data_IF_425948043490
#
_entry.id   IF_425948043490
#
_cell.length_a   1.000
_cell.length_b   1.000
_cell.length_c   1.000
_cell.angle_alpha   90.00
_cell.angle_beta   90.00
_cell.angle_gamma   90.00
#
_symmetry.space_group_name_H-M   'P 1'
#
loop_
_entity.id
_entity.type
_entity.pdbx_description
1 polymer ?
#
# COMPACT_ATOMS: atom_id res chain seq x y z
N UNK A 1 -13.98 4.68 -7.46
CA UNK A 1 -13.64 3.47 -5.83
C UNK A 1 -14.93 2.72 -5.84
N UNK A 2 -14.64 1.38 -5.53
CA UNK A 2 -16.12 0.35 -5.76
C UNK A 2 -16.63 1.04 -4.44
N UNK A 3 -18.72 0.99 -4.34
CA UNK A 3 -19.36 1.28 -3.81
C UNK A 3 -19.05 0.25 -2.33
N UNK A 4 -19.40 0.53 -0.96
CA UNK A 4 -19.84 0.11 -0.39
C UNK A 4 -19.97 -1.53 -0.41
N UNK A 5 -19.95 -2.25 0.01
CA UNK A 5 -20.75 -4.13 -0.39
C UNK A 5 -20.40 -4.68 -1.53
N UNK A 6 -19.83 -4.16 -2.26
CA UNK A 6 -19.76 -4.25 -3.36
C UNK A 6 -18.46 -5.34 -3.92
N UNK A 7 -18.83 -6.72 -4.11
CA UNK A 7 -17.30 -7.92 -3.95
C UNK A 7 -16.35 -7.15 -4.76
N UNK A 8 -15.22 -7.09 -3.97
CA UNK A 8 -14.08 -6.66 -5.16
C UNK A 8 -13.22 -8.25 -5.57
N UNK A 9 -12.60 -8.12 -6.58
CA UNK A 9 -11.71 -9.68 -7.10
C UNK A 9 -10.21 -9.24 -7.19
N UNK A 10 -9.82 -9.92 -6.65
CA UNK A 10 -8.37 -10.16 -6.93
C UNK A 10 -7.99 -9.65 -8.71
N UNK A 11 -7.03 -9.12 -8.71
CA UNK A 11 -5.99 -8.60 -10.28
C UNK A 11 -5.09 -9.95 -10.23
N UNK A 12 -4.89 -9.83 -11.39
CA UNK A 12 -3.38 -10.49 -11.84
C UNK A 12 -2.43 -10.08 -11.28
N UNK A 13 -1.68 -11.16 -10.53
CA UNK A 13 -0.11 -10.31 -10.31
C UNK A 13 0.63 -9.07 -11.73
N UNK A 14 0.90 -8.77 -10.86
CA UNK A 14 1.63 -7.39 -11.34
C UNK A 14 3.06 -6.85 -10.62
N UNK A 15 4.02 -6.47 -11.69
CA UNK A 15 5.31 -5.77 -11.05
C UNK A 15 5.07 -4.11 -11.17
N UNK A 16 4.47 -3.15 -10.20
CA UNK A 16 4.53 -2.12 -10.58
C UNK A 16 5.90 -1.18 -10.75
N UNK A 17 5.38 0.37 -11.58
CA UNK A 17 6.73 0.70 -11.86
C UNK A 17 7.62 1.28 -10.06
N UNK A 18 8.68 1.53 -10.40
CA UNK A 18 9.52 1.80 -9.32
C UNK A 18 10.47 3.17 -9.13
N UNK A 19 10.53 3.67 -8.41
CA UNK A 19 11.54 4.91 -8.49
C UNK A 19 13.02 3.99 -8.01
N UNK A 20 13.59 4.02 -8.23
CA UNK A 20 15.11 3.47 -8.13
C UNK A 20 16.48 4.14 -7.93
N UNK A 21 16.57 5.71 -7.88
CA UNK A 21 17.15 6.47 -7.90
C UNK A 21 16.74 7.74 -8.08
N UNK A 22 17.38 8.89 -7.57
CA UNK A 22 17.34 9.85 -7.93
C UNK A 22 19.21 10.69 -7.96
N UNK A 23 19.17 11.60 -9.24
CA UNK A 23 20.42 12.01 -9.23
C UNK A 23 20.34 13.54 -9.18
N UNK A 24 21.42 13.88 -8.13
CA UNK A 24 21.31 15.49 -8.22
C UNK A 24 22.51 16.01 -9.18
N UNK A 25 22.31 17.54 -9.56
CA UNK A 25 23.23 18.36 -10.35
C UNK A 25 23.81 19.06 -9.15
N UNK A 26 25.71 19.15 -8.73
CA UNK A 26 25.82 20.57 -7.68
C UNK A 26 25.87 21.95 -8.23
N UNK A 27 26.23 21.78 -9.50
CA UNK A 27 26.09 23.10 -10.48
C UNK A 27 25.08 23.71 -10.99
N UNK A 28 23.40 22.86 -10.78
CA UNK A 28 22.18 23.31 -11.23
C UNK A 28 21.37 21.94 -10.08
N UNK A 29 21.56 22.82 -8.33
CA UNK A 29 20.55 21.79 -7.59
C UNK A 29 18.94 21.90 -7.61
N UNK A 30 18.58 22.67 -8.78
CA UNK A 30 16.71 22.80 -8.72
C UNK A 30 16.93 21.65 -10.31
N UNK A 31 18.22 21.01 -10.69
CA UNK A 31 17.68 19.74 -11.81
C UNK A 31 18.07 18.73 -10.83
N UNK A 32 17.06 17.69 -11.25
CA UNK A 32 16.73 16.36 -10.39
C UNK A 32 16.62 15.69 -11.56
N UNK A 33 17.71 14.39 -11.82
CA UNK A 33 16.89 13.22 -12.81
C UNK A 33 16.39 11.88 -11.62
N UNK A 34 15.45 11.54 -12.33
CA UNK A 34 15.14 10.46 -11.39
C UNK A 34 14.85 8.99 -12.13
N UNK A 35 15.87 8.03 -11.60
CA UNK A 35 15.75 7.08 -12.16
C UNK A 35 14.50 5.77 -11.74
N UNK A 36 13.60 5.21 -12.55
CA UNK A 36 12.43 4.57 -12.44
C UNK A 36 13.08 2.96 -13.39
N UNK A 37 12.45 2.12 -12.66
CA UNK A 37 12.42 0.89 -13.39
C UNK A 37 10.42 0.73 -13.58
N UNK A 38 10.59 0.56 -14.85
CA UNK A 38 9.09 0.84 -15.32
C UNK A 38 8.09 -0.65 -15.34
N UNK A 39 8.91 -1.42 -14.99
CA UNK A 39 7.99 -2.73 -14.16
C UNK A 39 6.94 -3.39 -15.80
N UNK A 40 6.22 -4.12 -15.30
CA UNK A 40 5.31 -4.55 -16.42
C UNK A 40 4.42 -3.04 -17.03
N UNK A 41 4.23 -2.48 -16.52
CA UNK A 41 4.13 -0.78 -17.31
C UNK A 41 4.49 -0.45 -18.48
N UNK A 42 6.09 -0.86 -19.21
CA UNK A 42 6.43 -0.32 -19.66
C UNK A 42 5.93 -1.12 -21.01
N UNK A 43 5.71 -2.40 -20.69
CA UNK A 43 5.47 -3.78 -21.75
C UNK A 43 3.93 -3.45 -22.07
N UNK A 44 2.88 -3.20 -21.29
CA UNK A 44 1.91 -3.04 -21.43
C UNK A 44 1.23 -1.65 -21.81
N UNK A 45 1.19 -1.09 -22.72
CA UNK A 45 0.15 0.65 -22.66
C UNK A 45 -0.50 0.59 -22.06
N UNK A 46 -1.01 0.30 -20.78
CA UNK A 46 -1.79 0.40 -20.25
C UNK A 46 -1.76 1.56 -19.26
N UNK A 47 -0.56 2.39 -18.84
CA UNK A 47 -0.94 3.48 -18.07
C UNK A 47 0.26 4.17 -18.88
N UNK A 48 0.08 5.70 -19.28
CA UNK A 48 0.66 6.42 -19.69
C UNK A 48 2.10 6.59 -18.79
N UNK A 49 3.21 6.18 -19.06
CA UNK A 49 4.84 6.20 -18.16
C UNK A 49 5.18 7.50 -17.36
N UNK A 50 4.73 8.72 -18.25
CA UNK A 50 5.03 10.39 -17.87
C UNK A 50 3.95 10.30 -16.64
N UNK A 51 2.73 9.85 -17.06
CA UNK A 51 1.73 10.07 -15.37
C UNK A 51 2.21 9.52 -14.18
N UNK A 52 2.29 8.21 -14.37
CA UNK A 52 2.59 7.01 -13.49
C UNK A 52 3.95 7.35 -12.45
N UNK A 53 5.21 7.97 -13.54
CA UNK A 53 6.36 8.90 -13.40
C UNK A 53 6.37 9.94 -12.65
N UNK A 54 5.38 10.70 -12.77
CA UNK A 54 4.90 12.19 -12.04
C UNK A 54 4.34 12.05 -10.22
N UNK A 55 3.49 10.41 -10.51
CA UNK A 55 2.57 10.38 -9.13
C UNK A 55 4.04 9.57 -8.31
N UNK A 56 5.07 8.66 -9.08
CA UNK A 56 6.32 8.24 -7.83
C UNK A 56 6.77 9.29 -7.65
N UNK A 57 7.23 10.81 -8.02
CA UNK A 57 7.96 11.59 -7.81
C UNK A 57 7.27 12.29 -7.08
N UNK A 58 6.10 12.60 -6.84
CA UNK A 58 5.48 13.62 -6.02
C UNK A 58 5.25 12.85 -4.55
N UNK A 59 5.26 11.40 -4.39
CA UNK A 59 5.41 10.41 -3.28
C UNK A 59 6.69 10.58 -2.90
N UNK A 60 7.33 10.79 -3.49
CA UNK A 60 8.80 10.68 -3.06
C UNK A 60 9.28 12.01 -2.20
N UNK A 61 8.42 13.58 -3.03
CA UNK A 61 8.74 14.36 -2.26
C UNK A 61 7.61 14.64 -0.88
N UNK A 62 6.28 13.96 -1.03
CA UNK A 62 5.67 14.19 -0.17
C UNK A 62 6.14 13.21 1.11
N UNK A 63 7.46 12.25 1.14
CA UNK A 63 7.69 11.45 2.45
C UNK A 63 8.62 12.03 3.08
N UNK A 64 9.74 13.67 1.42
CA UNK A 64 10.62 14.25 2.33
C UNK A 64 9.80 15.24 3.08
N UNK A 65 8.61 15.76 2.85
CA UNK A 65 8.10 16.83 3.42
C UNK A 65 7.14 16.44 4.46
N UNK A 66 6.84 15.41 4.96
CA UNK A 66 5.70 14.87 5.65
C UNK A 66 6.57 14.40 6.44
N UNK A 67 6.50 14.57 8.16
CA UNK A 67 7.05 14.06 9.09
C UNK A 67 6.98 12.47 9.23
N UNK A 68 7.98 11.78 9.61
CA UNK A 68 7.54 9.94 9.05
C UNK A 68 6.10 9.80 10.72
N UNK A 69 5.96 10.00 11.59
CA UNK A 69 4.94 10.22 12.53
C UNK A 69 3.92 10.47 11.70
N UNK A 70 3.47 11.09 10.77
CA UNK A 70 2.58 11.22 10.15
C UNK A 70 2.01 10.76 8.55
N UNK A 71 3.15 10.10 8.18
CA UNK A 71 3.24 8.92 7.42
C UNK A 71 1.78 8.19 7.44
N UNK A 72 0.84 7.45 7.98
CA UNK A 72 -0.12 7.03 7.84
C UNK A 72 -1.32 7.37 7.37
N UNK A 73 -2.61 6.23 7.38
CA UNK A 73 -3.68 6.28 7.34
C UNK A 73 -4.44 5.37 8.11
N UNK A 74 -6.08 4.98 8.51
CA UNK A 74 -6.46 4.43 9.22
C UNK A 74 -8.32 4.67 8.85
N UNK A 75 -8.50 3.47 8.07
CA UNK A 75 -10.21 3.15 7.91
C UNK A 75 -10.54 2.49 9.25
N UNK A 76 -10.76 2.33 10.01
CA UNK A 76 -11.12 1.68 11.51
C UNK A 76 -12.48 2.30 11.63
N UNK A 77 -12.98 1.23 11.59
CA UNK A 77 -14.84 2.08 12.27
C UNK A 77 -15.08 2.53 13.40
N UNK A 78 -13.97 2.25 14.08
CA UNK A 78 -14.18 3.14 15.65
C UNK A 78 -13.47 4.04 16.17
N UNK A 79 -12.49 4.40 14.75
CA UNK A 79 -11.72 5.45 14.74
C UNK A 79 -12.28 6.45 14.11
N UNK A 80 -13.48 6.77 13.89
CA UNK A 80 -13.97 7.96 12.96
C UNK A 80 -12.96 9.23 13.23
N UNK A 81 -12.60 9.78 13.90
CA UNK A 81 -11.71 11.28 14.03
C UNK A 81 -10.53 10.61 13.34
N UNK A 82 -9.70 9.54 13.05
CA UNK A 82 -8.28 9.33 13.58
C UNK A 82 -8.05 8.54 11.96
N UNK A 83 -8.67 8.95 10.96
CA UNK A 83 -8.55 9.34 9.58
C UNK A 83 -7.09 8.95 8.94
N UNK A 84 -6.52 10.11 8.70
CA UNK A 84 -5.18 10.34 8.09
C UNK A 84 -4.99 11.66 8.90
N UNK A 85 -3.51 12.33 9.13
CA UNK A 85 -2.87 13.49 9.20
C UNK A 85 -3.27 14.48 8.36
N UNK A 86 -4.03 15.43 8.81
CA UNK A 86 -4.62 16.68 7.90
C UNK A 86 -3.44 16.74 6.79
N UNK A 87 -2.04 17.60 6.55
CA UNK A 87 -1.37 17.68 5.72
C UNK A 87 -0.76 16.52 5.18
N UNK A 88 -0.66 15.33 5.31
CA UNK A 88 -0.70 14.51 4.61
C UNK A 88 -2.07 13.95 3.78
N UNK A 89 -2.95 14.10 4.35
CA UNK A 89 -4.54 14.14 3.84
C UNK A 89 -4.58 14.75 2.26
N UNK A 90 -4.06 15.72 2.43
CA UNK A 90 -3.80 16.78 1.59
C UNK A 90 -2.77 16.51 -0.01
N UNK A 91 -1.72 15.42 0.43
CA UNK A 91 -0.99 15.02 -0.54
C UNK A 91 -1.42 13.94 -1.61
N UNK A 92 -1.03 14.12 -2.88
CA UNK A 92 -1.43 12.61 -3.55
C UNK A 92 -1.04 11.89 -2.93
N UNK A 93 0.03 11.21 -2.70
CA UNK A 93 0.29 9.61 -1.54
C UNK A 93 -0.80 9.65 -0.68
N UNK A 94 -1.09 10.32 0.37
CA UNK A 94 -1.77 9.90 1.20
C UNK A 94 -3.21 9.71 1.02
N UNK A 95 -3.73 10.51 -0.14
CA UNK A 95 -5.40 10.05 -0.85
C UNK A 95 -4.79 8.83 -0.95
N UNK A 96 -4.25 8.30 -2.11
CA UNK A 96 -3.52 6.86 -2.26
C UNK A 96 -3.76 6.03 -1.72
N UNK A 97 -3.30 5.99 -0.32
CA UNK A 97 -2.53 5.30 0.48
C UNK A 97 -4.22 4.95 1.40
N UNK A 98 -4.80 5.91 1.44
CA UNK A 98 -6.22 5.84 2.25
C UNK A 98 -7.05 4.87 1.23
N UNK A 99 -7.15 5.65 -0.38
CA UNK A 99 -7.77 4.73 -0.79
C UNK A 99 -7.51 2.92 -1.39
N UNK A 100 -6.37 2.67 -0.73
CA UNK A 100 -5.48 1.26 -1.07
C UNK A 100 -5.98 0.59 0.40
N UNK A 101 -6.00 1.32 2.01
CA UNK A 101 -6.38 1.10 2.86
C UNK A 101 -7.95 0.14 2.59
N UNK A 102 -8.73 1.46 2.02
CA UNK A 102 -10.33 0.98 1.89
C UNK A 102 -10.48 -0.35 1.24
N UNK A 103 -9.57 -0.49 -0.17
CA UNK A 103 -9.42 -1.43 -1.58
C UNK A 103 -9.28 -2.53 -0.80
N UNK A 104 -8.23 -2.64 0.64
CA UNK A 104 -7.69 -4.12 1.38
C UNK A 104 -8.74 -4.38 1.81
N UNK A 105 -9.20 -3.29 2.90
CA UNK A 105 -11.02 -3.72 3.34
C UNK A 105 -11.93 -4.44 3.05
N UNK A 106 -12.36 -3.60 1.57
CA UNK A 106 -13.36 -4.75 0.86
C UNK A 106 -13.00 -5.93 0.20
N UNK A 107 -11.61 -5.88 0.14
CA UNK A 107 -11.29 -7.31 -0.44
C UNK A 107 -10.93 -7.96 0.25
N UNK A 108 -10.51 -8.19 1.32
CA UNK A 108 -10.88 -8.96 2.75
C UNK A 108 -12.22 -9.09 3.09
N UNK A 109 -13.08 -8.20 3.35
CA UNK A 109 -14.14 -8.74 3.51
C UNK A 109 -15.17 -10.03 2.07
N UNK A 110 -14.18 -9.08 0.88
CA UNK A 110 -15.89 -10.48 0.31
C UNK A 110 -14.69 -11.96 0.29
N UNK A 111 -13.25 -11.82 0.34
CA UNK A 111 -12.55 -13.12 0.67
C UNK A 111 -13.28 -13.78 1.58
N UNK A 112 -13.51 -13.20 2.83
CA UNK A 112 -14.22 -14.23 4.33
C UNK A 112 -15.82 -14.15 4.08
N UNK A 113 -16.53 -13.74 2.99
CA UNK A 113 -17.53 -13.87 2.51
C UNK A 113 -18.15 -15.21 2.87
N UNK A 114 -19.28 -15.55 4.25
CA UNK A 114 -19.34 -16.92 4.21
C UNK A 114 -19.92 -17.56 3.17
N UNK A 115 -20.95 -17.06 2.56
CA UNK A 115 -21.79 -17.56 1.85
C UNK A 115 -20.84 -18.04 0.18
N UNK A 116 -19.35 -17.48 0.09
CA UNK A 116 -18.38 -18.25 -1.11
C UNK A 116 -17.85 -19.31 -0.51
N UNK A 117 -16.83 -20.27 -1.53
CA UNK A 117 -16.56 -21.34 -0.51
C UNK A 117 -14.83 -21.07 0.21
N UNK A 118 -14.88 -20.06 -0.57
CA UNK A 118 -13.31 -20.21 0.53
C UNK A 118 -14.30 -19.40 1.71
N UNK A 119 -14.84 -18.31 2.00
CA UNK A 119 -15.22 -18.10 3.09
C UNK A 119 -16.05 -19.14 4.14
N UNK A 120 -16.61 -20.06 3.67
CA UNK A 120 -17.06 -20.96 4.47
C UNK A 120 -15.98 -21.67 4.65
N UNK A 121 -14.61 -21.88 4.12
CA UNK A 121 -13.84 -22.74 4.44
C UNK A 121 -13.29 -21.96 5.17
N UNK A 122 -12.90 -20.65 5.56
CA UNK A 122 -12.66 -19.68 6.24
C UNK A 122 -13.00 -19.87 7.66
N UNK A 123 -14.74 -19.62 7.80
CA UNK A 123 -15.30 -19.71 8.60
C UNK A 123 -15.63 -20.64 9.35
N UNK A 124 -15.65 -22.02 8.62
CA UNK A 124 -15.60 -23.33 9.45
C UNK A 124 -14.37 -23.70 10.74
N UNK A 125 -12.92 -23.25 9.32
CA UNK A 125 -11.95 -23.62 10.51
C UNK A 125 -12.01 -22.80 11.29
N UNK A 126 -12.08 -21.74 12.13
CA UNK A 126 -12.22 -20.72 13.16
C UNK A 126 -13.16 -21.39 13.72
N UNK A 127 -14.10 -21.63 13.66
CA UNK A 127 -15.12 -22.65 14.14
C UNK A 127 -15.05 -23.74 15.00
N UNK A 128 -14.20 -24.64 14.56
CA UNK A 128 -13.33 -25.57 14.74
C UNK A 128 -12.11 -25.36 15.65
N UNK A 129 -11.60 -24.37 15.21
CA UNK A 129 -10.53 -23.86 16.58
C UNK A 129 -10.87 -23.20 17.80
N UNK A 130 -11.96 -22.60 17.49
CA UNK A 130 -12.67 -22.00 18.41
C UNK A 130 -13.37 -23.42 19.78
N UNK A 131 -14.19 -24.02 19.06
CA UNK A 131 -14.80 -25.63 19.85
C UNK A 131 -13.39 -26.40 20.48
N UNK A 132 -12.24 -26.41 20.16
CA UNK A 132 -11.19 -27.13 20.34
C UNK A 132 -10.66 -26.64 21.79
N UNK A 133 -10.76 -25.38 21.33
CA UNK A 133 -9.85 -24.13 22.60
C UNK A 133 -10.61 -24.22 24.08
N UNK A 134 -12.05 -23.91 23.45
CA UNK A 134 -13.19 -22.92 24.96
C UNK A 134 -14.10 -24.29 24.64
N UNK A 135 -14.33 -25.05 24.02
CA UNK A 135 -15.17 -26.18 24.28
C UNK A 135 -16.72 -25.48 23.40
N UNK A 136 -16.53 -24.51 23.06
CA UNK A 136 -18.00 -23.96 22.88
C UNK A 136 -17.86 -22.99 21.01
N UNK A 137 -18.95 -22.88 20.51
CA UNK A 137 -18.65 -22.15 19.09
C UNK A 137 -19.41 -20.91 19.33
N UNK A 138 -19.62 -20.51 19.82
CA UNK A 138 -20.73 -19.22 20.84
C UNK A 138 -19.71 -18.61 21.34
N UNK A 139 -18.75 -18.47 20.55
CA UNK A 139 -17.29 -17.18 21.16
C UNK A 139 -18.49 -15.96 20.51
N UNK A 140 -18.20 -14.65 20.31
CA UNK A 140 -18.35 -13.69 19.73
C UNK A 140 -16.93 -13.59 19.18
N UNK A 141 -16.79 -13.93 17.74
CA UNK A 141 -15.99 -13.38 17.31
C UNK A 141 -15.93 -12.26 16.25
N UNK A 142 -15.25 -11.45 16.83
CA UNK A 142 -14.90 -10.15 15.68
C UNK A 142 -14.25 -10.55 14.27
N UNK A 143 -15.85 -10.23 13.98
CA UNK A 143 -15.53 -10.27 12.33
C UNK A 143 -14.83 -9.03 11.88
N UNK A 144 -14.53 -7.96 12.48
CA UNK A 144 -13.83 -7.16 12.19
C UNK A 144 -12.21 -6.63 12.20
N UNK A 145 -11.60 -8.43 11.45
CA UNK A 145 -10.34 -8.50 11.22
C UNK A 145 -9.11 -6.81 11.39
N UNK A 146 -8.77 -6.28 12.33
CA UNK A 146 -7.63 -5.08 11.74
C UNK A 146 -6.57 -5.83 11.09
N UNK A 147 -6.88 -4.87 9.46
CA UNK A 147 -5.80 -5.69 8.49
C UNK A 147 -5.02 -3.66 8.14
N UNK A 148 -3.81 -4.42 7.83
CA UNK A 148 -2.96 -3.22 7.60
C UNK A 148 -1.74 -3.11 6.82
N UNK A 149 -1.43 -2.31 6.07
CA UNK A 149 0.01 -2.78 4.67
C UNK A 149 0.58 -1.96 5.85
N UNK A 150 2.12 -2.85 5.98
CA UNK A 150 3.16 -1.39 6.72
C UNK A 150 4.37 -2.47 5.47
N UNK A 151 4.78 -0.55 5.03
CA UNK A 151 5.99 -0.22 4.31
C UNK A 151 7.20 -0.76 4.66
N UNK A 152 7.61 -1.51 3.74
CA UNK A 152 9.18 -2.36 3.84
C UNK A 152 10.34 -1.12 4.20
N UNK A 153 11.50 -1.08 4.62
CA UNK A 153 12.66 -0.32 5.01
C UNK A 153 13.15 0.52 3.30
N UNK A 154 13.17 1.60 3.29
CA UNK A 154 13.35 1.90 2.23
C UNK A 154 15.35 2.00 2.78
N UNK A 155 16.13 2.13 1.91
CA UNK A 155 17.58 2.38 2.42
C UNK A 155 18.36 3.23 0.94
N UNK A 156 18.80 4.04 1.36
CA UNK A 156 19.65 5.00 0.52
C UNK A 156 20.99 4.89 0.40
N UNK A 157 21.96 4.68 -0.83
CA UNK A 157 23.33 4.81 -0.85
C UNK A 157 23.47 6.15 -2.04
N UNK A 158 24.69 6.54 -1.20
CA UNK A 158 25.14 7.60 -2.11
C UNK A 158 26.58 7.31 -2.85
N UNK A 159 26.90 7.46 -4.21
CA UNK A 159 27.51 6.90 -4.98
C UNK A 159 28.55 8.60 -5.33
N UNK A 160 29.27 8.91 -4.37
CA UNK A 160 30.32 10.24 -4.74
C UNK A 160 31.32 10.37 -5.89
N UNK A 161 31.38 9.07 -6.41
CA UNK A 161 31.78 9.20 -8.27
C UNK A 161 30.90 9.71 -8.99
N UNK A 162 29.81 10.15 -9.00
CA UNK A 162 28.94 10.99 -9.72
C UNK A 162 27.88 11.21 -9.73
N UNK A 163 27.55 11.73 -8.07
CA UNK A 163 26.50 12.52 -7.59
C UNK A 163 25.24 11.84 -7.50
N UNK A 164 25.48 10.50 -7.84
CA UNK A 164 23.94 9.39 -8.43
C UNK A 164 23.42 8.56 -6.33
N UNK A 165 22.71 9.05 -6.18
CA UNK A 165 22.06 8.39 -5.02
C UNK A 165 20.88 6.88 -5.53
N UNK A 166 21.38 5.66 -5.07
CA UNK A 166 20.31 4.40 -6.01
C UNK A 166 20.05 3.82 -4.95
N UNK A 167 18.58 3.88 -5.02
CA UNK A 167 17.98 2.90 -3.45
C UNK A 167 17.67 1.61 -4.25
N UNK A 168 18.20 0.44 -3.31
CA UNK A 168 17.79 -0.82 -3.47
C UNK A 168 16.61 -1.23 -2.34
N UNK A 169 16.11 -1.60 -2.87
CA UNK A 169 15.13 -2.71 -1.86
C UNK A 169 15.66 -4.24 -1.73
N UNK A 170 15.75 -4.60 -0.66
CA UNK A 170 16.12 -5.75 0.29
C UNK A 170 15.00 -6.56 0.05
N UNK A 171 14.77 -7.40 -1.46
CA UNK A 171 13.59 -8.83 -1.41
C UNK A 171 14.57 -9.89 -0.77
N UNK A 172 14.48 -9.99 0.48
CA UNK A 172 14.71 -11.73 0.92
C UNK A 172 13.40 -12.81 0.65
N UNK A 173 13.92 -13.15 -0.41
CA UNK A 173 12.88 -14.42 -0.67
C UNK A 173 12.62 -15.23 0.06
#
# INVERSE_FOLDING_TARGET
MPKPGIRVSLSPAFNPPILKGLKVHPDNPFRFDFILDTGDAGARHAVPLREESTKLIKYFLASLTVPERDLWVNLSPYEKDRIVPESFGMTEMGRDLLAQDYLLKQITASLIYPEDDLGKTFWNRVYQEANKRFGTTNIPVNTFNKVWIVPEKAVVYENAKAGQSVWRKHVRS
#
